data_IF_205228312452
#
_entry.id   IF_205228312452
#
_cell.length_a   1.000
_cell.length_b   1.000
_cell.length_c   1.000
_cell.angle_alpha   90.00
_cell.angle_beta   90.00
_cell.angle_gamma   90.00
#
_symmetry.space_group_name_H-M   'P 1'
#
loop_
_entity.id
_entity.type
_entity.pdbx_description
1 polymer ?
#
# COMPACT_ATOMS: atom_id res chain seq x y z
N UNK A 1 3.20 3.03 23.35
CA UNK A 1 2.78 4.25 23.02
C UNK A 1 1.75 3.37 21.56
N UNK A 2 1.19 3.21 21.05
CA UNK A 2 0.39 2.60 19.76
C UNK A 2 1.15 3.33 18.52
N UNK A 3 1.80 2.70 17.36
CA UNK A 3 2.00 3.20 16.28
C UNK A 3 1.22 3.53 15.04
N UNK A 4 1.12 4.88 14.79
CA UNK A 4 -0.08 5.26 13.79
C UNK A 4 0.11 4.98 12.06
N UNK A 5 1.75 5.17 11.95
CA UNK A 5 1.96 4.65 11.15
C UNK A 5 2.20 3.22 10.53
N UNK A 6 1.30 2.43 9.54
CA UNK A 6 1.20 1.17 9.42
C UNK A 6 2.33 0.94 8.51
N UNK A 7 3.01 -0.95 8.68
CA UNK A 7 4.25 -1.49 7.97
C UNK A 7 3.11 -2.86 7.20
N UNK A 8 3.79 -2.73 5.87
CA UNK A 8 3.57 -3.48 4.83
C UNK A 8 4.43 -4.09 4.70
N UNK A 9 4.81 -5.52 4.76
CA UNK A 9 6.42 -5.87 4.72
C UNK A 9 5.86 -7.28 3.74
N UNK A 10 7.22 -6.85 2.38
CA UNK A 10 6.50 -8.16 1.34
C UNK A 10 7.17 -9.59 2.16
N UNK A 11 6.36 -10.83 1.85
CA UNK A 11 6.86 -12.27 2.38
C UNK A 11 7.57 -12.69 0.77
N UNK A 12 8.98 -13.39 1.03
CA UNK A 12 10.01 -14.06 0.82
C UNK A 12 10.62 -14.75 1.29
N UNK A 13 11.90 -15.48 0.54
CA UNK A 13 12.84 -16.56 1.00
C UNK A 13 13.11 -16.16 2.08
N UNK A 14 13.83 -14.86 2.46
CA UNK A 14 13.66 -14.40 4.17
C UNK A 14 12.97 -14.64 5.08
N UNK A 15 11.41 -14.67 4.63
CA UNK A 15 10.59 -14.60 5.50
C UNK A 15 9.62 -15.80 5.53
N UNK A 16 10.22 -16.71 4.92
CA UNK A 16 8.99 -17.67 4.88
C UNK A 16 8.91 -18.96 5.66
N UNK A 17 10.09 -18.75 6.56
CA UNK A 17 9.89 -19.78 8.19
C UNK A 17 8.87 -18.93 8.94
N UNK A 18 7.95 -19.87 9.66
CA UNK A 18 7.04 -19.28 10.71
C UNK A 18 7.20 -18.30 11.89
N UNK A 19 8.51 -18.76 12.25
CA UNK A 19 9.03 -18.05 13.45
C UNK A 19 9.50 -16.99 12.95
N UNK A 20 10.34 -16.45 11.86
CA UNK A 20 10.38 -15.31 11.34
C UNK A 20 9.45 -14.18 11.34
N UNK A 21 8.48 -15.24 10.33
CA UNK A 21 7.16 -14.20 10.36
C UNK A 21 6.35 -13.99 11.20
N UNK A 22 6.10 -14.58 12.49
CA UNK A 22 5.83 -13.96 13.79
C UNK A 22 6.92 -12.96 14.83
N UNK A 23 8.11 -13.50 14.62
CA UNK A 23 8.81 -12.43 15.36
C UNK A 23 8.47 -10.59 14.16
N UNK A 24 8.49 -10.56 12.78
CA UNK A 24 7.86 -9.44 12.31
C UNK A 24 6.46 -9.03 12.63
N UNK A 25 5.84 -10.08 12.83
CA UNK A 25 4.26 -9.74 12.92
C UNK A 25 4.76 -8.62 14.62
N UNK A 26 5.13 -9.76 15.53
CA UNK A 26 5.58 -9.11 16.83
C UNK A 26 6.02 -7.47 16.69
N UNK A 27 6.94 -7.13 15.79
CA UNK A 27 7.92 -6.02 15.24
C UNK A 27 6.99 -5.02 15.05
N UNK A 28 6.06 -5.40 14.52
CA UNK A 28 4.86 -4.09 13.80
C UNK A 28 4.40 -4.56 12.62
N UNK A 29 4.87 -5.42 11.96
CA UNK A 29 4.18 -5.57 10.49
C UNK A 29 2.37 -5.38 10.86
N UNK A 30 1.77 -5.12 10.01
CA UNK A 30 0.18 -5.17 10.17
C UNK A 30 -0.18 -5.42 8.84
N UNK A 31 0.27 -5.55 7.10
CA UNK A 31 0.12 -6.23 6.42
C UNK A 31 1.31 -6.54 5.14
N UNK A 32 0.83 -8.08 5.30
CA UNK A 32 1.79 -8.37 4.48
C UNK A 32 1.52 -8.59 2.88
N UNK A 33 2.31 -8.22 2.26
CA UNK A 33 2.72 -8.47 0.36
C UNK A 33 2.87 -9.49 0.26
N UNK A 34 2.11 -10.15 -0.74
CA UNK A 34 2.60 -11.05 -1.52
C UNK A 34 2.78 -10.44 -2.94
N UNK A 35 4.20 -10.67 -3.53
CA UNK A 35 4.26 -10.36 -4.94
C UNK A 35 4.48 -11.35 -5.91
N UNK A 36 3.08 -11.20 -6.74
CA UNK A 36 2.71 -12.00 -7.54
C UNK A 36 3.80 -12.09 -9.08
N UNK A 37 4.49 -11.27 -9.29
CA UNK A 37 5.59 -11.30 -9.82
C UNK A 37 6.10 -12.73 -9.90
N UNK A 38 6.35 -13.02 -8.73
CA UNK A 38 7.30 -14.81 -8.27
C UNK A 38 6.35 -15.60 -7.94
N UNK A 39 6.09 -17.23 -8.57
CA UNK A 39 5.88 -17.74 -7.76
C UNK A 39 4.32 -18.47 -8.59
N UNK A 40 3.75 -19.39 -8.06
CA UNK A 40 2.76 -20.19 -8.17
C UNK A 40 1.92 -19.73 -7.71
N UNK A 41 0.21 -20.12 -8.18
CA UNK A 41 -0.83 -19.74 -7.36
C UNK A 41 -1.10 -20.50 -6.25
N UNK A 42 -0.51 -22.13 -6.02
CA UNK A 42 -0.16 -22.90 -4.60
C UNK A 42 0.72 -21.88 -3.54
N UNK A 43 1.58 -21.47 -4.42
CA UNK A 43 2.72 -20.76 -3.58
C UNK A 43 2.33 -19.57 -2.37
N UNK A 44 1.08 -19.02 -2.99
CA UNK A 44 0.61 -17.63 -2.85
C UNK A 44 -0.40 -18.17 -1.66
N UNK A 45 -1.50 -19.28 -2.08
CA UNK A 45 -1.95 -19.86 -1.14
C UNK A 45 -1.59 -20.03 0.22
N UNK A 46 -0.14 -21.22 -0.15
CA UNK A 46 0.38 -21.77 1.19
C UNK A 46 0.62 -20.51 1.92
N UNK A 47 1.19 -19.40 1.21
CA UNK A 47 1.82 -18.03 1.89
C UNK A 47 0.54 -17.54 2.62
N UNK A 48 -0.08 -17.35 2.02
CA UNK A 48 -1.38 -16.38 2.84
C UNK A 48 -1.94 -17.34 3.99
N UNK A 49 -2.34 -18.36 3.94
CA UNK A 49 -2.34 -19.61 5.18
C UNK A 49 -1.71 -19.23 6.11
N UNK A 50 0.04 -19.25 5.68
CA UNK A 50 0.54 -19.26 6.95
C UNK A 50 0.78 -17.64 7.50
N UNK A 51 0.42 -16.93 6.79
CA UNK A 51 0.70 -15.03 7.44
C UNK A 51 -1.15 -15.38 8.92
N UNK A 52 -2.46 -16.00 7.57
CA UNK A 52 -3.33 -16.21 9.01
C UNK A 52 -2.99 -17.08 9.70
N UNK A 53 -2.65 -18.39 10.02
CA UNK A 53 -2.27 -18.98 11.18
C UNK A 53 -1.15 -18.17 12.25
N UNK A 54 -0.17 -17.59 11.76
CA UNK A 54 0.56 -17.04 12.24
C UNK A 54 -0.22 -15.58 13.63
N UNK A 55 -0.90 -14.64 12.26
CA UNK A 55 -1.64 -13.35 12.71
C UNK A 55 -2.57 -13.84 13.99
N UNK A 56 -3.33 -15.10 13.69
CA UNK A 56 -3.96 -15.53 14.75
C UNK A 56 -3.34 -15.95 16.14
N UNK A 57 -2.24 -16.51 15.73
CA UNK A 57 -1.27 -17.50 17.19
C UNK A 57 -0.60 -15.44 17.76
N UNK A 58 -0.44 -15.41 16.49
CA UNK A 58 0.09 -13.74 17.86
C UNK A 58 -0.89 -12.68 18.30
N UNK A 59 -2.17 -13.08 17.77
CA UNK A 59 -3.51 -12.38 18.43
C UNK A 59 -3.43 -10.46 17.67
N UNK A 60 -3.17 -10.41 16.47
CA UNK A 60 -2.55 -9.59 15.52
C UNK A 60 -3.57 -9.32 14.88
N UNK A 61 -4.38 -8.91 13.83
CA UNK A 61 -4.84 -8.60 12.63
C UNK A 61 -3.98 -8.17 12.11
N UNK A 62 -3.30 -9.38 10.71
CA UNK A 62 -2.63 -8.96 9.55
C UNK A 62 -3.62 -9.14 8.25
N UNK A 63 -3.55 -7.49 7.61
CA UNK A 63 -4.00 -7.73 5.98
C UNK A 63 -3.31 -8.75 5.18
N UNK A 64 -3.64 -8.58 4.18
CA UNK A 64 -2.78 -9.61 2.81
C UNK A 64 -3.37 -8.52 1.46
N UNK A 65 -2.20 -8.03 1.15
CA UNK A 65 -1.84 -7.76 -0.23
C UNK A 65 -1.77 -8.15 -1.50
N UNK A 66 -2.39 -8.69 -2.14
CA UNK A 66 -1.95 -8.98 -3.60
C UNK A 66 -1.12 -8.50 -4.37
N UNK A 67 -0.08 -8.29 -4.53
CA UNK A 67 0.67 -7.32 -5.90
C UNK A 67 0.90 -7.89 -6.93
N UNK A 68 -0.30 -7.31 -7.66
CA UNK A 68 -0.04 -7.87 -9.05
C UNK A 68 1.60 -7.49 -10.41
N UNK A 69 1.60 -8.55 -11.20
CA UNK A 69 3.12 -8.16 -11.89
C UNK A 69 3.03 -7.10 -12.65
N UNK A 70 1.53 -7.05 -13.36
CA UNK A 70 1.45 -5.95 -14.63
C UNK A 70 2.28 -6.04 -16.02
N UNK A 71 1.89 -5.08 -16.65
CA UNK A 71 3.07 -5.20 -17.81
C UNK A 71 4.23 -4.89 -17.85
N UNK A 72 4.95 -5.34 -17.64
CA UNK A 72 6.12 -4.97 -17.13
C UNK A 72 7.18 -5.61 -18.12
N UNK A 73 7.48 -4.57 -18.99
CA UNK A 73 8.48 -5.19 -20.00
C UNK A 73 9.76 -5.49 -20.00
N UNK A 74 10.15 -6.47 -20.26
CA UNK A 74 11.97 -6.56 -20.43
C UNK A 74 12.49 -7.28 -21.43
N UNK A 75 14.10 -7.30 -21.39
CA UNK A 75 14.75 -7.94 -21.78
C UNK A 75 14.58 -9.49 -22.36
N UNK A 76 15.04 -10.40 -22.99
CA UNK A 76 15.14 -11.66 -23.40
C UNK A 76 16.47 -12.15 -22.31
N UNK A 77 16.83 -13.39 -22.42
CA UNK A 77 17.64 -13.97 -22.31
C UNK A 77 18.93 -13.83 -23.11
N UNK A 78 19.88 -14.00 -22.07
CA UNK A 78 21.44 -13.83 -23.18
C UNK A 78 22.30 -15.14 -23.28
N UNK A 79 22.86 -15.37 -24.02
CA UNK A 79 23.24 -17.17 -24.44
C UNK A 79 24.40 -17.02 -22.87
N UNK A 80 25.02 -16.28 -22.19
CA UNK A 80 25.98 -16.03 -21.23
C UNK A 80 25.24 -15.92 -19.98
N UNK A 81 24.25 -15.63 -19.93
CA UNK A 81 23.06 -15.12 -18.47
C UNK A 81 23.70 -13.44 -18.64
N UNK A 82 24.00 -13.02 -19.16
CA UNK A 82 24.35 -11.33 -19.00
C UNK A 82 25.74 -10.86 -20.49
N UNK A 83 25.42 -9.45 -20.60
CA UNK A 83 26.50 -8.89 -21.48
C UNK A 83 27.20 -7.64 -21.04
N UNK A 84 28.62 -7.55 -21.43
CA UNK A 84 28.88 -6.04 -20.85
C UNK A 84 28.71 -5.47 -21.83
N UNK A 85 27.76 -3.85 -21.96
CA UNK A 85 27.25 -3.20 -22.81
C UNK A 85 28.66 -1.75 -22.80
N UNK A 86 29.10 -1.27 -23.45
CA UNK A 86 30.31 -0.02 -23.74
C UNK A 86 29.37 1.00 -23.99
N UNK A 87 29.82 2.10 -23.72
CA UNK A 87 29.23 3.57 -24.07
C UNK A 87 29.37 4.23 -25.49
N UNK A 88 28.39 4.14 -26.57
CA UNK A 88 28.78 4.36 -28.01
C UNK A 88 28.30 3.25 -28.43
N UNK A 89 28.35 2.48 -28.02
CA UNK A 89 27.85 0.73 -28.75
C UNK A 89 26.74 0.73 -29.22
N UNK A 90 26.62 0.53 -30.75
CA UNK A 90 25.01 -0.14 -31.60
C UNK A 90 24.65 -1.53 -30.97
N UNK A 91 23.29 -1.35 -30.31
CA UNK A 91 23.13 -2.60 -29.49
C UNK A 91 21.59 -2.22 -30.46
N UNK A 92 21.20 -3.94 -30.29
CA UNK A 92 19.72 -3.82 -31.20
C UNK A 92 18.29 -4.60 -30.06
N UNK A 93 17.29 -4.09 -29.65
CA UNK A 93 16.68 -4.72 -29.42
C UNK A 93 15.29 -5.45 -30.56
N UNK A 94 15.24 -6.95 -30.58
CA UNK A 94 14.32 -7.44 -31.46
C UNK A 94 13.72 -8.14 -30.93
N UNK A 95 12.40 -7.73 -31.59
CA UNK A 95 11.11 -8.47 -30.75
C UNK A 95 11.32 -10.22 -31.89
N UNK A 96 12.12 -10.18 -31.98
CA UNK A 96 12.12 -11.82 -32.79
C UNK A 96 13.09 -12.62 -32.47
N UNK A 97 13.97 -11.59 -31.95
CA UNK A 97 15.65 -12.48 -30.47
C UNK A 97 15.33 -13.21 -30.12
N UNK A 98 15.69 -14.83 -30.06
CA UNK A 98 15.08 -15.53 -28.80
C UNK A 98 16.18 -15.51 -27.95
N UNK A 99 17.36 -15.42 -28.58
CA UNK A 99 18.89 -15.95 -27.22
C UNK A 99 19.69 -14.32 -27.95
N UNK A 100 20.03 -13.47 -26.94
CA UNK A 100 20.30 -12.49 -27.13
C UNK A 100 22.17 -12.52 -26.77
N UNK A 101 22.86 -11.79 -27.61
CA UNK A 101 24.38 -11.83 -27.19
C UNK A 101 24.93 -9.90 -26.96
N UNK A 102 26.01 -10.00 -27.05
CA UNK A 102 26.84 -8.25 -27.04
C UNK A 102 26.57 -8.11 -28.18
N UNK A 103 25.54 -8.07 -29.24
CA UNK A 103 24.88 -6.86 -30.06
C UNK A 103 23.31 -6.83 -30.30
N UNK A 104 22.75 -7.89 -29.58
CA UNK A 104 21.09 -7.91 -29.95
C UNK A 104 20.66 -8.39 -28.21
N UNK A 105 19.51 -7.63 -28.10
CA UNK A 105 18.92 -9.21 -26.88
C UNK A 105 16.90 -8.87 -27.70
N UNK A 106 16.40 -9.61 -27.43
CA UNK A 106 15.19 -10.25 -27.19
C UNK A 106 14.32 -8.93 -26.20
N UNK A 107 13.09 -8.99 -27.00
CA UNK A 107 12.04 -8.73 -25.90
C UNK A 107 10.61 -9.35 -25.54
N UNK A 108 10.24 -9.41 -24.76
CA UNK A 108 9.23 -10.14 -24.07
C UNK A 108 8.05 -8.97 -24.71
N UNK A 109 7.54 -7.85 -24.74
CA UNK A 109 6.62 -7.13 -25.08
C UNK A 109 7.11 -6.58 -26.37
N UNK A 110 6.39 -7.42 -27.77
CA UNK A 110 6.54 -7.11 -28.79
C UNK A 110 6.37 -5.85 -29.57
N UNK A 111 5.30 -5.48 -29.10
CA UNK A 111 4.52 -4.46 -29.83
C UNK A 111 5.46 -3.14 -29.11
N UNK A 112 6.60 -3.19 -28.54
CA UNK A 112 7.39 -2.04 -28.00
C UNK A 112 7.93 -1.38 -29.59
N UNK A 113 8.32 -1.85 -30.58
CA UNK A 113 8.94 -1.55 -31.88
C UNK A 113 8.05 -0.73 -32.45
N UNK A 114 6.29 -0.16 -31.74
CA UNK A 114 5.43 0.36 -32.17
C UNK A 114 5.15 1.71 -31.01
N UNK A 115 6.25 1.65 -29.62
CA UNK A 115 5.75 2.88 -28.62
C UNK A 115 6.66 3.02 -28.91
N UNK A 116 7.72 3.12 -29.80
CA UNK A 116 8.99 3.74 -29.80
C UNK A 116 9.56 4.06 -31.33
N UNK A 117 10.14 5.60 -31.48
CA UNK A 117 10.66 6.25 -32.32
C UNK A 117 11.63 6.86 -32.56
N UNK A 118 13.08 7.23 -33.45
CA UNK A 118 14.14 8.00 -33.32
C UNK A 118 13.77 9.10 -32.75
N UNK A 119 14.82 9.20 -31.47
CA UNK A 119 14.36 10.36 -30.63
C UNK A 119 14.01 9.70 -28.84
N UNK A 120 13.39 8.51 -29.22
CA UNK A 120 13.38 7.81 -28.07
C UNK A 120 14.03 7.58 -27.46
N UNK A 121 13.94 7.38 -26.08
CA UNK A 121 15.25 7.43 -24.92
C UNK A 121 14.54 5.79 -24.00
N UNK A 122 15.38 4.75 -23.95
CA UNK A 122 14.77 3.56 -23.37
C UNK A 122 15.94 3.25 -22.02
N UNK A 123 15.34 3.27 -20.96
CA UNK A 123 15.34 2.53 -19.93
C UNK A 123 15.73 1.29 -19.17
N UNK A 124 17.17 0.60 -19.18
CA UNK A 124 16.94 -0.67 -18.49
C UNK A 124 17.55 -0.90 -17.46
N UNK A 125 17.45 -1.84 -16.78
CA UNK A 125 18.00 -2.29 -15.34
C UNK A 125 17.36 -1.23 -14.27
N UNK A 126 16.65 -0.47 -14.57
CA UNK A 126 16.21 0.69 -13.05
C UNK A 126 16.65 1.83 -13.75
N UNK A 127 17.58 1.90 -15.04
CA UNK A 127 17.67 3.26 -15.13
C UNK A 127 19.46 2.87 -15.22
N UNK A 128 19.83 2.31 -14.83
CA UNK A 128 21.49 1.93 -15.06
C UNK A 128 22.13 1.90 -16.52
N UNK A 129 21.32 1.28 -17.69
CA UNK A 129 21.83 1.49 -18.48
C UNK A 129 20.39 2.25 -19.59
N UNK A 130 21.13 2.93 -20.62
CA UNK A 130 20.68 4.09 -21.08
C UNK A 130 20.79 4.03 -22.79
N UNK A 131 19.17 3.84 -23.36
CA UNK A 131 19.57 3.29 -25.27
C UNK A 131 19.01 4.35 -25.87
N UNK A 132 19.66 5.10 -26.47
CA UNK A 132 19.03 6.03 -27.11
C UNK A 132 18.82 5.25 -29.03
N UNK A 133 17.27 5.64 -28.85
CA UNK A 133 16.36 5.21 -30.01
C UNK A 133 16.87 5.75 -31.14
N UNK A 134 18.16 5.52 -32.86
CA UNK A 134 18.10 5.54 -33.67
C UNK A 134 17.14 5.77 -34.80
N UNK A 135 16.31 4.69 -34.92
CA UNK A 135 15.82 4.54 -36.04
C UNK A 135 14.78 2.81 -35.66
N UNK A 136 13.31 2.32 -36.35
CA UNK A 136 12.97 1.30 -36.10
C UNK A 136 12.38 0.88 -37.14
N UNK A 137 13.11 -0.94 -37.69
CA UNK A 137 12.92 -0.95 -38.92
C UNK A 137 12.34 -2.88 -38.35
N UNK A 138 11.08 -3.01 -38.93
CA UNK A 138 10.33 -3.86 -38.57
C UNK A 138 10.32 -4.65 -37.13
N UNK A 139 10.46 -5.65 -36.86
CA UNK A 139 10.84 -5.94 -35.37
C UNK A 139 12.16 -5.72 -34.96
N UNK A 140 13.40 -4.23 -35.36
CA UNK A 140 14.00 -4.37 -34.28
C UNK A 140 14.33 -2.60 -34.57
N UNK A 141 14.83 -2.48 -33.14
CA UNK A 141 14.89 -1.26 -32.49
C UNK A 141 16.73 -1.09 -32.31
N UNK A 142 16.96 -0.16 -33.44
CA UNK A 142 18.27 -0.01 -33.89
C UNK A 142 18.83 1.40 -32.65
N UNK A 143 19.64 0.80 -31.43
CA UNK A 143 19.60 1.94 -30.47
C UNK A 143 21.41 2.21 -30.18
N UNK A 144 21.51 3.35 -29.75
CA UNK A 144 23.33 3.60 -29.61
C UNK A 144 23.25 3.88 -27.81
N UNK A 145 24.00 2.78 -26.98
CA UNK A 145 24.24 2.65 -25.52
C UNK A 145 24.88 4.51 -25.22
N UNK A 146 24.08 5.18 -24.45
CA UNK A 146 24.61 6.37 -23.90
C UNK A 146 25.43 6.04 -22.72
N UNK A 147 24.56 5.23 -21.73
CA UNK A 147 24.88 4.43 -20.70
C UNK A 147 25.23 3.14 -20.70
N UNK A 148 26.36 2.43 -20.64
CA UNK A 148 26.79 1.45 -20.63
C UNK A 148 27.05 0.39 -19.41
N UNK A 149 27.01 -0.83 -18.67
CA UNK A 149 27.38 -1.34 -17.99
C UNK A 149 26.81 -3.11 -18.46
N UNK A 150 26.47 -3.89 -17.18
CA UNK A 150 26.39 -5.42 -17.18
C UNK A 150 24.90 -5.60 -17.19
N UNK A 151 24.40 -5.94 -18.15
CA UNK A 151 23.14 -6.60 -18.51
C UNK A 151 22.73 -7.76 -18.48
N UNK A 152 21.76 -8.31 -17.81
CA UNK A 152 21.38 -9.22 -16.95
C UNK A 152 20.02 -10.10 -17.98
N UNK A 153 19.78 -11.11 -17.53
CA UNK A 153 18.36 -11.93 -18.22
C UNK A 153 16.98 -11.10 -17.54
N UNK A 154 15.89 -10.89 -18.50
CA UNK A 154 14.91 -10.87 -18.33
C UNK A 154 14.95 -9.23 -16.82
N UNK A 155 15.44 -7.95 -17.78
CA UNK A 155 15.45 -6.95 -16.87
C UNK A 155 14.85 -5.69 -17.45
N UNK A 156 14.20 -4.98 -16.83
CA UNK A 156 13.18 -4.20 -16.94
C UNK A 156 13.76 -3.29 -17.90
N UNK A 157 12.62 -3.06 -18.69
CA UNK A 157 13.05 -1.84 -20.13
C UNK A 157 11.91 -0.55 -19.47
N UNK A 158 12.19 0.37 -19.35
CA UNK A 158 10.88 1.66 -19.15
C UNK A 158 11.28 2.70 -20.51
N UNK A 159 10.26 3.81 -20.90
CA UNK A 159 10.34 4.53 -21.81
C UNK A 159 10.52 5.53 -21.15
N UNK A 160 11.63 6.66 -21.21
CA UNK A 160 11.50 7.85 -20.47
C UNK A 160 10.51 8.77 -20.80
N UNK A 161 9.79 9.27 -20.40
CA UNK A 161 8.70 10.14 -20.38
C UNK A 161 7.56 9.56 -20.94
N UNK A 162 6.89 7.87 -20.94
CA UNK A 162 6.05 7.18 -20.61
C UNK A 162 5.82 7.10 -22.27
N UNK A 163 4.72 6.67 -22.70
CA UNK A 163 3.82 6.73 -23.77
C UNK A 163 3.90 4.85 -24.45
N UNK A 164 3.87 3.89 -23.26
CA UNK A 164 3.87 2.64 -23.78
C UNK A 164 2.25 2.30 -23.70
N UNK A 165 1.98 1.58 -24.88
CA UNK A 165 1.22 1.03 -24.84
C UNK A 165 0.16 0.30 -24.16
N UNK A 166 1.35 -0.55 -23.75
CA UNK A 166 0.39 -2.49 -22.89
C UNK A 166 -0.04 -2.06 -21.97
N UNK A 167 -1.05 -2.69 -21.96
CA UNK A 167 -2.50 -2.77 -21.37
C UNK A 167 -2.21 -2.96 -19.63
N UNK A 168 -2.56 -2.15 -18.86
CA UNK A 168 -2.76 -2.34 -17.24
C UNK A 168 -2.48 -3.77 -16.57
N UNK A 169 -3.78 -4.30 -17.25
CA UNK A 169 -3.74 -5.34 -16.40
C UNK A 169 -3.55 -6.67 -18.04
N UNK A 170 -2.86 -7.58 -17.69
CA UNK A 170 -2.46 -8.85 -18.63
C UNK A 170 -3.40 -10.13 -18.19
N UNK A 171 -3.23 -10.90 -19.06
CA UNK A 171 -4.24 -12.19 -18.80
C UNK A 171 -3.39 -12.90 -17.85
N UNK A 172 -2.10 -12.81 -17.92
CA UNK A 172 -1.59 -13.11 -16.18
C UNK A 172 -2.13 -12.65 -14.85
N UNK A 173 -2.18 -11.29 -15.17
CA UNK A 173 -3.04 -10.41 -13.95
C UNK A 173 -4.54 -10.74 -13.84
N UNK A 174 -5.53 -11.29 -15.02
CA UNK A 174 -6.58 -11.60 -14.47
C UNK A 174 -6.44 -13.20 -13.81
N UNK A 175 -5.96 -13.72 -13.99
CA UNK A 175 -5.82 -14.92 -13.58
C UNK A 175 -5.31 -14.68 -11.93
N UNK A 176 -4.35 -13.95 -11.62
CA UNK A 176 -3.77 -13.82 -10.44
C UNK A 176 -4.68 -12.99 -9.14
N UNK A 177 -5.79 -11.97 -10.45
CA UNK A 177 -6.47 -11.91 -9.48
C UNK A 177 -7.99 -12.47 -8.84
N UNK A 178 -7.82 -13.78 -9.60
CA UNK A 178 -8.95 -14.91 -9.05
C UNK A 178 -7.99 -15.90 -8.33
N UNK A 179 -7.03 -16.21 -8.12
CA UNK A 179 -6.15 -15.62 -6.78
C UNK A 179 -6.08 -15.89 -5.40
N UNK A 180 -5.79 -13.95 -5.84
CA UNK A 180 -6.10 -12.92 -4.79
C UNK A 180 -7.34 -12.91 -4.19
N UNK A 181 -8.58 -13.63 -4.77
CA UNK A 181 -9.98 -14.07 -4.33
C UNK A 181 -9.80 -15.04 -3.53
N UNK A 182 -9.16 -16.36 -4.28
CA UNK A 182 -9.16 -17.69 -3.67
C UNK A 182 -8.50 -17.34 -1.56
N UNK A 183 -7.35 -16.43 -2.17
CA UNK A 183 -6.75 -16.49 -0.84
C UNK A 183 -7.23 -15.39 0.32
N UNK A 184 -8.77 -14.86 -0.07
CA UNK A 184 -9.13 -14.09 0.69
C UNK A 184 -7.92 -12.49 0.92
N UNK A 185 -7.73 -11.69 -0.12
CA UNK A 185 -6.94 -10.93 -0.06
C UNK A 185 -7.71 -9.60 0.36
N UNK A 186 -7.05 -9.05 1.09
CA UNK A 186 -8.21 -8.04 1.52
C UNK A 186 -7.94 -6.33 0.87
N UNK A 187 -6.35 -6.45 0.20
CA UNK A 187 -5.94 -5.44 -0.86
C UNK A 187 -5.67 -6.39 -1.84
N UNK A 188 -5.97 -5.18 -3.53
CA UNK A 188 -5.11 -5.67 -4.91
C UNK A 188 -3.95 -4.58 -5.11
N UNK A 189 -2.93 -4.84 -4.82
CA UNK A 189 -2.24 -3.46 -5.43
C UNK A 189 -2.52 -4.00 -7.69
N UNK A 190 -2.06 -3.36 -8.32
CA UNK A 190 -2.50 -2.97 -9.84
C UNK A 190 -1.27 -2.00 -10.05
N UNK A 191 -0.13 -2.80 -11.03
CA UNK A 191 1.04 -2.16 -11.36
C UNK A 191 0.75 -1.23 -12.91
N UNK A 192 1.07 -0.45 -13.00
CA UNK A 192 1.36 0.27 -13.87
C UNK A 192 0.31 0.93 -14.58
N UNK A 193 -1.80 1.18 -13.66
CA UNK A 193 -2.49 1.71 -14.56
C UNK A 193 -2.15 3.03 -14.89
N UNK A 194 -3.04 3.52 -15.70
CA UNK A 194 -2.57 4.74 -16.70
C UNK A 194 -3.89 5.42 -16.50
N UNK A 195 -4.79 5.15 -16.03
CA UNK A 195 -6.43 5.96 -16.04
C UNK A 195 -7.19 5.42 -15.39
N UNK A 196 -8.67 6.01 -14.94
CA UNK A 196 -9.50 5.34 -14.26
C UNK A 196 -10.05 3.80 -14.94
N UNK A 197 -10.12 4.15 -15.80
CA UNK A 197 -10.67 2.63 -16.49
C UNK A 197 -10.16 1.17 -16.09
N UNK A 198 -8.82 1.81 -16.07
CA UNK A 198 -7.57 0.24 -15.43
C UNK A 198 -8.09 -0.03 -14.40
N UNK A 199 -8.36 0.97 -13.59
CA UNK A 199 -8.85 0.91 -12.48
C UNK A 199 -10.26 0.21 -12.00
N UNK A 200 -11.12 0.38 -12.99
CA UNK A 200 -12.26 0.25 -12.68
C UNK A 200 -12.46 -1.00 -13.57
N UNK A 201 -11.45 -1.55 -14.23
CA UNK A 201 -11.75 -3.01 -14.79
C UNK A 201 -11.13 -4.09 -13.90
N UNK A 202 -10.31 -4.03 -12.68
CA UNK A 202 -9.39 -4.35 -12.30
C UNK A 202 -10.41 -4.98 -10.43
N UNK A 203 -11.55 -3.51 -10.40
CA UNK A 203 -12.85 -3.82 -9.63
C UNK A 203 -13.79 -4.62 -10.10
N UNK A 204 -14.05 -4.60 -11.59
CA UNK A 204 -15.04 -5.29 -12.08
C UNK A 204 -14.56 -7.09 -11.91
N UNK A 205 -13.23 -6.84 -12.25
CA UNK A 205 -12.63 -8.54 -12.01
C UNK A 205 -12.52 -9.13 -10.60
N UNK A 206 -12.35 -8.32 -9.71
CA UNK A 206 -12.50 -8.89 -8.32
C UNK A 206 -13.80 -8.91 -8.26
N UNK A 207 -15.00 -8.63 -8.20
CA UNK A 207 -16.25 -8.52 -7.76
C UNK A 207 -16.62 -10.02 -8.42
N UNK A 208 -16.58 -9.96 -10.27
CA UNK A 208 -16.91 -10.94 -11.22
C UNK A 208 -16.15 -12.29 -10.70
N UNK A 209 -15.29 -12.51 -9.85
CA UNK A 209 -14.31 -13.68 -8.88
C UNK A 209 -15.25 -13.56 -7.73
N UNK A 210 -16.11 -12.97 -7.59
CA UNK A 210 -16.94 -13.35 -6.12
C UNK A 210 -15.77 -12.25 -4.65
N UNK A 211 -14.67 -11.70 -5.33
CA UNK A 211 -14.52 -10.92 -4.00
C UNK A 211 -14.69 -9.86 -3.79
N UNK A 212 -14.18 -9.16 -2.77
CA UNK A 212 -14.37 -8.01 -2.23
C UNK A 212 -12.65 -6.69 -1.80
N UNK A 213 -12.16 -7.15 -1.82
CA UNK A 213 -10.64 -6.70 -1.82
C UNK A 213 -10.62 -4.91 -2.45
N UNK A 214 -10.01 -4.48 -1.28
CA UNK A 214 -9.70 -2.86 -2.20
C UNK A 214 -8.69 -2.68 -2.32
N UNK A 215 -9.09 -2.20 -3.96
CA UNK A 215 -7.86 -1.95 -5.18
C UNK A 215 -6.97 -0.49 -4.51
N UNK A 216 -5.85 -1.04 -4.91
CA UNK A 216 -4.71 -0.08 -4.58
C UNK A 216 -3.92 0.49 -5.94
N UNK A 217 -4.12 1.66 -6.32
CA UNK A 217 -3.45 2.19 -7.89
C UNK A 217 -1.93 1.99 -7.39
N UNK A 218 -0.85 1.39 -7.97
CA UNK A 218 0.39 2.10 -8.12
C UNK A 218 0.85 3.24 -9.20
N UNK A 219 1.39 4.29 -8.92
CA UNK A 219 2.00 4.76 -9.75
C UNK A 219 3.01 4.80 -9.58
N UNK A 220 3.36 4.77 -10.51
CA UNK A 220 4.47 3.90 -11.60
C UNK A 220 4.93 4.97 -12.72
N UNK A 221 3.95 5.55 -13.46
CA UNK A 221 4.19 6.28 -14.59
C UNK A 221 3.78 7.65 -14.77
N UNK A 222 4.18 8.01 -15.76
CA UNK A 222 4.44 9.51 -16.28
C UNK A 222 2.54 9.76 -16.35
N UNK A 223 1.62 8.72 -17.02
CA UNK A 223 0.39 8.99 -17.25
C UNK A 223 -0.09 9.01 -16.33
N UNK A 224 0.02 8.15 -15.23
CA UNK A 224 -0.49 7.86 -14.00
C UNK A 224 -0.69 9.38 -12.74
N UNK A 225 0.55 10.13 -13.63
CA UNK A 225 0.85 11.56 -12.93
C UNK A 225 -0.32 12.07 -13.36
N UNK A 226 -0.52 12.37 -15.14
CA UNK A 226 -0.87 13.27 -15.52
C UNK A 226 -2.94 13.05 -15.04
N UNK A 227 -3.06 11.49 -14.61
CA UNK A 227 -4.72 10.87 -14.76
C UNK A 227 -4.64 10.69 -12.99
N UNK A 228 -4.05 11.78 -12.41
CA UNK A 228 -3.58 11.09 -10.72
C UNK A 228 -4.49 11.03 -10.23
N UNK A 229 -6.18 12.28 -10.06
CA UNK A 229 -6.95 12.41 -9.57
C UNK A 229 -7.94 11.40 -9.82
N UNK A 230 -8.29 11.49 -11.41
CA UNK A 230 -9.09 10.32 -11.70
C UNK A 230 -8.78 8.83 -11.37
N UNK A 231 -7.61 8.41 -11.31
CA UNK A 231 -7.21 7.58 -10.83
C UNK A 231 -7.60 7.09 -9.33
N UNK A 232 -7.12 8.00 -8.18
CA UNK A 232 -7.51 7.93 -6.89
C UNK A 232 -8.85 7.95 -6.66
N UNK A 233 -9.52 8.34 -7.22
CA UNK A 233 -11.04 8.35 -7.44
C UNK A 233 -11.62 7.07 -7.54
N UNK A 234 -11.20 6.35 -8.99
CA UNK A 234 -11.33 5.36 -8.99
C UNK A 234 -11.01 4.00 -7.98
N UNK A 235 -9.70 4.42 -7.03
CA UNK A 235 -9.25 3.39 -6.32
C UNK A 235 -9.81 3.19 -4.57
N UNK A 236 -9.19 2.56 -4.19
CA UNK A 236 -9.39 2.53 -2.99
C UNK A 236 -8.51 3.23 -1.99
N UNK A 237 -7.31 3.26 -2.89
CA UNK A 237 -6.03 3.86 -2.26
C UNK A 237 -4.56 4.01 -3.26
N UNK A 238 -3.38 4.30 -3.22
CA UNK A 238 -2.52 4.13 -4.06
C UNK A 238 -1.09 3.99 -3.03
N UNK A 239 -0.49 3.74 -3.88
CA UNK A 239 0.97 2.98 -3.57
C UNK A 239 1.79 4.02 -4.80
N UNK A 240 2.63 4.78 -3.66
CA UNK A 240 3.74 6.07 -4.50
C UNK A 240 4.71 4.48 -4.35
N UNK A 241 5.08 4.18 -5.68
CA UNK A 241 5.70 3.35 -6.16
C UNK A 241 7.08 3.85 -6.56
N UNK A 242 8.12 4.36 -5.61
CA UNK A 242 8.92 5.20 -6.23
C UNK A 242 10.26 5.14 -7.32
N UNK A 243 10.52 3.50 -7.11
CA UNK A 243 11.52 3.03 -7.64
C UNK A 243 11.32 2.96 -9.50
N UNK A 244 10.05 2.50 -9.92
CA UNK A 244 9.75 2.45 -11.12
C UNK A 244 9.36 4.14 -11.88
N UNK A 245 8.93 4.83 -10.94
CA UNK A 245 8.35 6.26 -10.93
C UNK A 245 9.30 7.07 -11.31
N UNK A 246 10.82 6.85 -10.39
CA UNK A 246 11.65 7.64 -10.54
C UNK A 246 12.40 7.33 -12.49
N UNK A 247 12.35 6.24 -12.29
CA UNK A 247 12.95 5.83 -13.66
C UNK A 247 12.15 6.52 -15.14
N UNK A 248 10.98 6.40 -14.59
CA UNK A 248 10.61 7.47 -15.97
C UNK A 248 9.86 9.33 -15.62
N UNK A 249 10.12 9.15 -14.58
CA UNK A 249 10.24 11.12 -14.01
C UNK A 249 11.10 11.66 -13.54
N UNK A 250 12.60 10.83 -13.27
CA UNK A 250 13.50 11.73 -12.75
C UNK A 250 12.96 11.09 -11.51
N UNK A 251 14.17 11.06 -10.95
CA UNK A 251 14.51 10.85 -9.51
C UNK A 251 14.05 12.37 -8.68
N UNK A 252 14.42 13.11 -9.26
CA UNK A 252 14.04 14.62 -8.52
C UNK A 252 13.18 15.32 -8.26
N UNK A 253 12.35 14.50 -9.18
CA UNK A 253 10.88 15.12 -9.49
C UNK A 253 9.98 14.58 -8.40
N UNK A 254 10.80 13.35 -7.80
CA UNK A 254 9.60 11.82 -6.79
C UNK A 254 9.38 12.09 -5.77
N UNK A 255 10.23 13.41 -4.86
CA UNK A 255 9.90 14.13 -3.41
C UNK A 255 8.76 14.47 -3.31
N UNK A 256 8.55 15.98 -3.93
CA UNK A 256 7.48 16.75 -4.61
C UNK A 256 6.50 16.13 -5.04
N UNK A 257 6.22 14.92 -5.83
CA UNK A 257 5.76 14.59 -6.60
C UNK A 257 4.40 12.82 -5.26
N UNK A 258 5.55 12.83 -4.51
CA UNK A 258 5.27 11.78 -3.40
C UNK A 258 4.27 12.74 -2.32
N UNK A 259 4.78 13.98 -1.87
CA UNK A 259 4.18 14.75 -1.22
C UNK A 259 2.36 15.22 -1.85
N UNK A 260 2.68 15.94 -2.71
CA UNK A 260 1.26 15.57 -3.99
C UNK A 260 0.12 14.65 -3.42
N UNK A 261 0.86 13.26 -4.00
CA UNK A 261 0.39 12.26 -4.20
C UNK A 261 -0.82 11.95 -2.44
N UNK A 262 0.42 11.96 -1.42
CA UNK A 262 -0.14 11.29 -0.10
C UNK A 262 -1.09 12.27 -0.11
N UNK A 263 -0.94 13.94 -0.70
CA UNK A 263 -2.22 14.81 0.37
C UNK A 263 -3.34 14.98 -0.48
N UNK A 264 -3.62 14.19 -2.16
CA UNK A 264 -5.09 14.58 -2.40
C UNK A 264 -4.95 12.77 -1.99
N UNK A 265 -5.16 12.21 -1.83
CA UNK A 265 -5.06 10.73 -1.21
C UNK A 265 -5.96 10.90 -0.37
N UNK A 266 -5.21 11.36 0.57
CA UNK A 266 -6.02 12.03 2.34
C UNK A 266 -6.79 12.73 2.09
N UNK A 267 -7.33 14.16 0.96
CA UNK A 267 -8.28 14.66 0.63
C UNK A 267 -9.44 14.48 0.24
N UNK A 268 -9.19 13.22 -0.87
CA UNK A 268 -10.17 12.04 -1.38
C UNK A 268 -10.79 11.08 -0.43
N UNK A 269 -10.25 10.77 0.78
CA UNK A 269 -10.40 9.73 2.04
C UNK A 269 -9.83 8.79 1.21
N UNK A 270 -8.70 8.35 1.06
CA UNK A 270 -8.12 7.27 0.19
C UNK A 270 -6.82 6.85 0.99
N UNK A 271 -6.62 5.71 0.97
CA UNK A 271 -5.10 5.32 1.57
C UNK A 271 -4.15 5.88 0.18
N UNK A 272 -2.83 5.92 1.28
CA UNK A 272 -1.56 5.88 0.58
C UNK A 272 -0.35 5.39 1.45
N UNK A 273 -0.06 4.17 0.47
CA UNK A 273 1.34 3.48 0.97
C UNK A 273 2.90 4.29 -0.23
N UNK A 274 3.30 4.58 0.98
CA UNK A 274 4.87 5.06 0.50
C UNK A 274 5.69 3.79 0.16
N UNK A 275 6.02 3.25 -1.14
CA UNK A 275 6.89 2.06 -1.22
C UNK A 275 8.20 2.20 -2.04
N UNK A 276 9.21 1.23 -1.66
CA UNK A 276 10.18 0.56 -2.63
C UNK A 276 11.67 1.80 -2.21
N UNK A 277 12.71 1.35 -2.10
CA UNK A 277 13.78 1.59 -1.59
C UNK A 277 13.49 2.99 -0.06
N UNK A 278 13.06 2.25 1.02
CA UNK A 278 12.43 2.51 2.12
C UNK A 278 13.83 2.64 3.34
N UNK A 279 14.08 1.29 3.24
CA UNK A 279 15.49 0.41 4.19
C UNK A 279 16.46 -0.38 3.33
N UNK A 280 16.73 -0.06 1.97
CA UNK A 280 17.52 -0.67 0.68
C UNK A 280 18.92 -1.19 1.79
N UNK A 281 19.64 -0.64 2.09
CA UNK A 281 20.70 -0.91 2.90
C UNK A 281 20.65 -2.46 3.57
N UNK A 282 19.74 -2.10 4.52
CA UNK A 282 19.35 -3.12 5.69
C UNK A 282 19.06 -4.57 4.98
N UNK A 283 19.11 -4.77 3.41
CA UNK A 283 19.25 -6.18 2.85
C UNK A 283 20.27 -6.53 3.26
N UNK A 284 21.19 -5.80 3.70
CA UNK A 284 22.61 -6.48 3.51
C UNK A 284 23.25 -5.71 5.04
N UNK A 285 22.60 -4.72 5.31
CA UNK A 285 23.54 -4.15 6.99
C UNK A 285 21.91 -4.52 7.88
N UNK A 286 22.49 -4.56 9.57
CA UNK A 286 21.69 -4.85 10.29
C UNK A 286 21.08 -3.32 10.36
N UNK A 287 21.67 -2.11 10.72
CA UNK A 287 21.75 -0.76 10.38
C UNK A 287 21.07 -0.05 9.59
N UNK A 288 20.04 1.06 9.08
CA UNK A 288 19.80 1.68 8.28
C UNK A 288 20.85 3.00 7.76
N UNK A 289 20.94 3.38 7.16
CA UNK A 289 21.76 4.64 6.73
C UNK A 289 20.91 5.68 7.34
N UNK A 290 21.28 7.33 7.70
CA UNK A 290 20.71 8.47 7.78
C UNK A 290 19.68 9.04 7.26
N UNK A 291 20.16 8.97 6.08
CA UNK A 291 19.72 9.31 4.45
C UNK A 291 17.91 8.61 4.90
N UNK A 292 18.04 7.29 4.85
CA UNK A 292 17.19 6.09 4.44
C UNK A 292 16.24 6.43 5.89
N UNK A 293 16.80 6.43 7.22
CA UNK A 293 15.84 7.14 8.20
C UNK A 293 15.44 8.23 8.48
N UNK A 294 15.99 9.65 7.38
CA UNK A 294 15.41 10.73 7.25
C UNK A 294 14.22 10.55 6.07
N UNK A 295 14.13 9.54 4.93
CA UNK A 295 13.38 9.33 4.00
C UNK A 295 12.25 8.96 5.18
N UNK A 296 12.17 8.03 5.61
CA UNK A 296 10.68 7.15 6.71
C UNK A 296 10.10 8.07 7.17
N UNK A 297 11.07 9.00 8.13
CA UNK A 297 10.24 10.35 8.95
C UNK A 297 9.63 10.93 8.19
N UNK A 298 10.35 11.40 6.64
CA UNK A 298 9.46 12.33 5.94
C UNK A 298 8.14 11.53 5.30
N UNK A 299 8.28 10.61 5.08
CA UNK A 299 7.13 9.90 4.44
C UNK A 299 5.76 9.49 5.59
N UNK A 300 6.18 9.73 7.10
CA UNK A 300 5.18 9.58 8.31
C UNK A 300 4.79 10.90 8.27
N UNK A 301 5.33 12.13 8.42
CA UNK A 301 5.46 13.46 8.15
C UNK A 301 4.24 13.88 7.28
N UNK A 302 4.60 13.29 6.17
CA UNK A 302 3.33 13.52 4.71
C UNK A 302 2.35 13.25 5.36
N UNK A 303 1.79 12.58 6.03
CA UNK A 303 0.96 11.97 6.31
C UNK A 303 0.45 10.11 5.33
N UNK A 304 1.54 10.01 5.18
CA UNK A 304 1.25 8.69 4.73
C UNK A 304 0.47 7.42 5.48
N UNK A 305 -0.64 6.42 5.08
CA UNK A 305 -1.30 5.47 5.87
C UNK A 305 -0.39 4.50 6.58
N UNK A 306 0.88 3.82 5.22
CA UNK A 306 1.87 2.89 5.63
C UNK A 306 3.01 3.42 4.97
N UNK A 307 4.07 2.25 5.18
CA UNK A 307 5.85 2.71 4.73
C UNK A 307 5.40 0.87 4.18
N UNK A 308 6.07 1.08 3.61
CA UNK A 308 6.25 -0.46 2.37
C UNK A 308 8.22 -1.00 2.76
N UNK A 309 8.05 -2.62 2.88
CA UNK A 309 8.92 -3.17 2.96
C UNK A 309 9.69 -3.91 1.63
N UNK A 310 9.88 -4.08 1.18
CA UNK A 310 10.27 -4.62 0.09
C UNK A 310 11.26 -5.99 -0.38
N UNK A 311 12.61 -5.88 -0.71
CA UNK A 311 13.93 -6.72 -0.91
C UNK A 311 13.96 -6.80 0.59
N UNK A 312 14.20 -5.76 1.76
CA UNK A 312 14.51 -5.67 2.62
C UNK A 312 13.61 -6.78 3.43
N UNK A 313 12.54 -7.04 3.34
CA UNK A 313 11.72 -8.48 4.43
C UNK A 313 11.66 -9.70 3.35
N UNK A 314 11.84 -9.64 1.90
CA UNK A 314 11.73 -10.91 1.35
C UNK A 314 12.61 -11.46 1.14
N UNK A 315 14.14 -10.88 0.75
CA UNK A 315 15.21 -11.39 0.39
C UNK A 315 16.71 -11.00 1.55
N UNK A 316 16.61 -10.45 2.21
CA UNK A 316 17.35 -9.63 3.36
C UNK A 316 17.97 -10.00 4.15
N UNK A 317 18.91 -10.17 4.44
CA UNK A 317 19.84 -10.77 5.66
C UNK A 317 19.07 -10.36 6.99
N UNK A 318 18.34 -9.18 7.21
CA UNK A 318 17.78 -8.64 8.72
C UNK A 318 16.31 -8.15 8.37
N UNK A 319 15.63 -9.32 8.60
CA UNK A 319 13.83 -9.14 7.64
C UNK A 319 13.38 -8.28 9.08
N UNK A 320 13.58 -9.18 10.58
CA UNK A 320 13.12 -8.70 11.68
C UNK A 320 13.39 -7.11 11.96
N UNK A 321 15.10 -7.34 11.96
CA UNK A 321 15.83 -5.99 12.23
C UNK A 321 15.51 -4.53 11.27
N UNK A 322 14.93 -5.03 10.61
CA UNK A 322 14.29 -4.15 9.94
C UNK A 322 12.85 -3.55 9.96
N UNK A 323 11.91 -4.20 10.33
CA UNK A 323 10.85 -3.61 10.53
C UNK A 323 10.75 -3.38 11.85
N UNK A 324 11.38 -3.99 12.64
CA UNK A 324 12.16 -3.13 14.56
C UNK A 324 12.38 -1.52 14.21
N UNK A 325 13.90 -1.75 13.02
CA UNK A 325 13.90 -0.01 12.81
C UNK A 325 13.38 1.10 12.23
N UNK A 326 12.30 0.20 11.71
CA UNK A 326 11.18 0.97 10.81
C UNK A 326 10.34 1.39 11.44
N UNK A 327 9.66 0.83 12.57
CA UNK A 327 8.88 0.43 14.24
C UNK A 327 9.38 1.94 14.95
N UNK A 328 10.40 1.73 15.26
CA UNK A 328 11.42 2.58 16.25
C UNK A 328 11.22 4.31 14.86
N UNK A 329 11.82 4.01 13.81
CA UNK A 329 11.42 5.46 13.12
C UNK A 329 10.33 6.23 12.51
N UNK A 330 9.13 5.53 12.60
CA UNK A 330 7.91 5.71 12.65
C UNK A 330 7.82 6.19 13.84
N UNK A 331 7.40 5.69 15.20
CA UNK A 331 7.23 6.40 16.63
C UNK A 331 7.81 7.30 16.89
N UNK A 332 8.81 7.93 16.20
CA UNK A 332 9.75 8.66 16.73
C UNK A 332 9.06 9.94 15.54
N UNK A 333 9.43 9.97 14.90
CA UNK A 333 8.29 10.88 13.14
C UNK A 333 7.02 11.24 14.06
N UNK A 334 6.29 10.35 14.52
CA UNK A 334 4.51 10.52 14.91
C UNK A 334 4.82 11.75 16.23
N UNK A 335 5.78 11.71 17.04
CA UNK A 335 5.99 12.52 18.79
C UNK A 335 6.12 13.77 17.76
N UNK A 336 6.85 14.14 16.55
CA UNK A 336 7.22 15.51 16.23
C UNK A 336 6.27 15.99 15.31
N UNK A 337 5.05 15.35 14.91
CA UNK A 337 3.95 15.70 14.19
C UNK A 337 2.70 16.33 15.00
N UNK A 338 3.15 17.58 14.25
CA UNK A 338 2.43 18.87 14.81
C UNK A 338 0.65 18.04 14.60
N UNK A 339 0.10 17.97 16.18
CA UNK A 339 -1.40 17.67 16.09
C UNK A 339 -2.09 18.68 16.24
N UNK A 340 -2.00 19.06 14.39
CA UNK A 340 -2.76 19.94 14.10
C UNK A 340 -4.53 19.12 13.53
N UNK A 341 -5.64 19.65 13.67
CA UNK A 341 -6.51 19.78 13.05
C UNK A 341 -6.41 20.96 11.53
N UNK A 342 -6.26 20.05 10.56
CA UNK A 342 -5.72 21.15 9.36
C UNK A 342 -7.29 21.71 9.04
N UNK A 343 -6.97 22.81 9.17
CA UNK A 343 -8.00 24.51 9.35
C UNK A 343 -8.83 24.13 7.74
N UNK A 344 -7.98 23.88 7.00
CA UNK A 344 -8.95 23.38 5.59
C UNK A 344 -9.68 22.01 5.52
N UNK A 345 -9.37 21.28 6.27
CA UNK A 345 -10.47 19.92 6.34
C UNK A 345 -11.68 20.27 7.22
N UNK A 346 -11.71 21.63 8.56
CA UNK A 346 -12.94 22.09 9.41
C UNK A 346 -13.13 22.59 8.69
N UNK A 347 -12.98 23.24 7.74
CA UNK A 347 -14.06 24.58 6.92
C UNK A 347 -14.71 23.62 5.87
N UNK A 348 -14.16 22.61 5.39
CA UNK A 348 -14.89 21.70 4.05
C UNK A 348 -16.23 21.64 4.31
N UNK A 349 -16.98 21.60 3.36
CA UNK A 349 -19.01 21.84 3.36
C UNK A 349 -19.01 19.76 3.03
N UNK A 350 -19.32 19.35 4.04
CA UNK A 350 -19.59 17.16 4.00
C UNK A 350 -21.05 17.54 3.03
N UNK A 351 -21.46 16.83 2.35
CA UNK A 351 -22.25 15.91 1.87
C UNK A 351 -23.25 15.05 2.77
N UNK A 352 -22.46 14.66 3.50
CA UNK A 352 -22.94 13.07 4.20
C UNK A 352 -22.74 13.29 5.47
N UNK A 353 -23.79 12.54 6.33
CA UNK A 353 -24.33 12.73 7.60
C UNK A 353 -22.41 11.94 8.35
N UNK A 354 -22.04 11.09 7.62
CA UNK A 354 -21.10 9.81 8.48
C UNK A 354 -19.81 10.68 8.32
N UNK A 355 -19.80 11.33 7.46
CA UNK A 355 -18.34 12.43 7.44
C UNK A 355 -18.39 13.36 8.13
N UNK A 356 -19.75 14.05 8.79
CA UNK A 356 -19.81 15.27 9.74
C UNK A 356 -19.49 14.80 11.10
N UNK A 357 -20.33 13.26 10.91
CA UNK A 357 -19.83 12.81 12.57
C UNK A 357 -18.44 12.39 12.59
N UNK A 358 -17.85 12.34 11.98
CA UNK A 358 -16.58 11.56 11.88
C UNK A 358 -15.43 12.79 12.47
N UNK A 359 -15.80 13.83 11.83
CA UNK A 359 -15.69 15.44 11.94
C UNK A 359 -15.49 15.57 13.66
N UNK A 360 -16.56 15.63 13.55
CA UNK A 360 -17.00 16.34 15.25
C UNK A 360 -16.31 15.28 16.46
N UNK A 361 -16.67 13.50 16.10
CA UNK A 361 -15.52 13.12 17.09
C UNK A 361 -14.44 13.03 16.96
N UNK A 362 -13.71 13.22 16.21
CA UNK A 362 -12.32 14.13 15.92
C UNK A 362 -11.93 15.56 16.89
N UNK A 363 -12.51 16.46 16.29
CA UNK A 363 -12.71 17.79 16.94
C UNK A 363 -13.35 17.72 18.45
N UNK A 364 -13.84 16.93 19.22
CA UNK A 364 -14.32 16.57 20.21
C UNK A 364 -13.29 15.75 21.07
N UNK A 365 -12.98 14.66 20.19
CA UNK A 365 -11.57 14.19 21.21
C UNK A 365 -10.43 14.99 21.38
N UNK A 366 -10.36 15.49 20.27
CA UNK A 366 -8.81 16.89 20.75
C UNK A 366 -9.14 17.47 21.62
N UNK A 367 -10.21 18.16 21.57
CA UNK A 367 -10.66 19.52 22.59
C UNK A 367 -11.04 19.13 24.04
N UNK A 368 -11.86 17.51 24.39
CA UNK A 368 -11.50 17.14 25.71
C UNK A 368 -10.59 16.43 25.97
N UNK A 369 -9.38 16.25 25.72
CA UNK A 369 -8.47 15.20 25.58
C UNK A 369 -8.65 13.88 26.42
N UNK A 370 -9.75 13.27 25.34
CA UNK A 370 -10.39 11.26 25.52
C UNK A 370 -9.11 10.87 25.19
N UNK A 371 -9.41 9.97 26.08
CA UNK A 371 -8.30 8.39 26.10
C UNK A 371 -8.55 8.05 24.47
N UNK A 372 -9.23 7.80 24.23
CA UNK A 372 -9.44 6.68 22.98
C UNK A 372 -11.06 7.05 22.17
N UNK A 373 -10.93 7.67 20.74
CA UNK A 373 -11.97 7.32 19.62
C UNK A 373 -12.46 5.72 20.04
N UNK A 374 -13.84 5.62 20.52
CA UNK A 374 -14.34 4.36 19.74
C UNK A 374 -15.44 4.11 18.18
N UNK A 375 -15.27 4.17 17.05
CA UNK A 375 -15.49 3.72 16.24
C UNK A 375 -16.19 2.94 16.13
N UNK A 376 -17.96 2.43 15.79
CA UNK A 376 -18.66 1.13 15.71
C UNK A 376 -18.42 1.48 14.09
N UNK A 377 -18.44 0.48 13.72
CA UNK A 377 -18.29 0.09 11.84
C UNK A 377 -18.59 -0.95 11.20
N UNK A 378 -19.46 -1.29 10.48
CA UNK A 378 -19.73 -2.65 9.57
C UNK A 378 -18.49 -2.95 8.44
N UNK A 379 -18.34 -1.43 7.85
CA UNK A 379 -17.32 -1.82 6.78
C UNK A 379 -15.26 -1.09 6.93
N UNK A 380 -15.60 -0.36 8.15
CA UNK A 380 -14.33 0.91 7.95
C UNK A 380 -14.30 2.06 7.59
N UNK A 381 -15.23 2.38 7.35
CA UNK A 381 -15.62 3.82 6.31
C UNK A 381 -15.60 5.03 7.36
N UNK A 382 -16.25 4.83 8.56
CA UNK A 382 -16.07 5.54 9.73
C UNK A 382 -14.56 6.02 10.06
N UNK A 383 -14.21 4.83 10.29
CA UNK A 383 -12.73 4.83 10.66
C UNK A 383 -11.91 5.37 9.65
N UNK A 384 -11.62 4.86 8.52
CA UNK A 384 -11.06 5.52 7.43
C UNK A 384 -11.21 7.30 7.63
N UNK A 385 -12.67 7.76 7.49
CA UNK A 385 -12.99 9.27 7.73
C UNK A 385 -12.12 9.76 8.98
N UNK A 386 -12.46 8.90 10.31
CA UNK A 386 -11.45 9.38 11.00
C UNK A 386 -10.07 9.81 11.22
N UNK A 387 -9.13 8.63 10.49
CA UNK A 387 -7.86 8.26 10.27
C UNK A 387 -7.22 9.40 9.20
N UNK A 388 -8.01 10.13 8.76
CA UNK A 388 -7.46 11.57 7.53
C UNK A 388 -6.91 12.77 8.53
N UNK A 389 -7.69 12.79 9.49
CA UNK A 389 -7.34 13.61 10.57
C UNK A 389 -6.61 13.35 11.72
N UNK A 390 -4.85 14.03 12.32
CA UNK A 390 -4.56 14.04 12.97
C UNK A 390 -4.96 14.69 14.35
N UNK A 391 -5.54 14.00 15.21
CA UNK A 391 -6.40 14.82 16.61
C UNK A 391 -5.46 14.04 17.63
N UNK A 392 -4.34 13.25 17.56
CA UNK A 392 -3.40 13.00 18.82
C UNK A 392 -3.95 11.94 19.40
N UNK A 393 -5.02 11.72 18.89
CA UNK A 393 -6.08 10.56 20.06
C UNK A 393 -6.67 9.25 18.93
N UNK A 394 -6.04 7.79 19.59
CA UNK A 394 -6.06 6.84 18.96
C UNK A 394 -7.44 6.50 18.28
N UNK A 395 -8.08 5.72 16.99
CA UNK A 395 -9.41 5.52 16.86
C UNK A 395 -9.01 4.01 16.87
N UNK A 396 -10.18 3.29 18.34
CA UNK A 396 -10.23 1.87 18.21
C UNK A 396 -11.42 1.81 17.45
N UNK A 397 -11.60 0.51 16.12
CA UNK A 397 -13.21 0.48 15.09
C UNK A 397 -12.86 -0.83 15.22
N UNK A 398 -14.42 -0.80 16.01
CA UNK A 398 -14.81 -1.93 16.50
C UNK A 398 -15.97 -2.62 15.76
N UNK A 399 -15.65 -3.57 15.00
CA UNK A 399 -16.27 -4.20 13.99
C UNK A 399 -16.75 -6.07 14.72
N UNK A 400 -18.23 -6.15 14.29
CA UNK A 400 -18.18 -7.98 14.08
C UNK A 400 -17.84 -8.23 12.65
N UNK A 401 -17.32 -8.06 11.71
CA UNK A 401 -17.16 -8.25 10.35
C UNK A 401 -15.43 -8.56 10.32
N UNK A 402 -15.01 -9.82 10.23
CA UNK A 402 -13.93 -10.07 10.71
C UNK A 402 -12.52 -9.36 9.05
N UNK A 403 -13.21 -9.35 7.85
CA UNK A 403 -12.93 -8.83 6.81
C UNK A 403 -12.43 -7.13 7.32
N UNK A 404 -13.67 -6.70 7.85
CA UNK A 404 -13.19 -5.01 7.60
C UNK A 404 -11.89 -4.80 8.92
N UNK A 405 -12.15 -6.10 9.71
CA UNK A 405 -10.35 -5.94 10.56
C UNK A 405 -9.45 -6.22 10.12
N UNK A 406 -9.54 -6.64 9.04
CA UNK A 406 -7.94 -6.90 8.44
C UNK A 406 -7.97 -5.72 7.11
N UNK A 407 -8.64 -5.38 6.73
CA UNK A 407 -9.05 -4.27 5.75
C UNK A 407 -8.17 -3.01 6.63
N UNK A 408 -8.77 -2.64 7.96
CA UNK A 408 -8.26 -1.69 8.97
C UNK A 408 -7.07 -1.64 9.42
N UNK A 409 -6.38 -2.82 9.01
CA UNK A 409 -5.15 -2.87 9.73
C UNK A 409 -4.22 -1.80 8.83
N UNK A 410 -4.39 -1.90 7.73
CA UNK A 410 -3.55 -0.54 6.90
C UNK A 410 -3.97 0.73 7.22
N UNK A 411 -5.16 1.56 8.29
CA UNK A 411 -5.48 2.45 7.85
C UNK A 411 -4.54 3.40 9.55
N UNK A 412 -4.31 4.58 9.04
CA UNK A 412 -3.31 5.54 10.00
C UNK A 412 -3.76 5.71 11.19
N UNK A 413 -3.69 5.42 12.08
CA UNK A 413 -4.28 5.37 13.96
C UNK A 413 -5.43 4.88 13.81
N UNK A 414 -5.70 4.00 13.68
CA UNK A 414 -6.68 2.77 13.57
C UNK A 414 -6.11 1.79 13.70
N UNK A 415 -7.21 1.07 15.06
CA UNK A 415 -6.90 0.18 15.91
C UNK A 415 -8.34 -1.01 15.65
N UNK A 416 -8.05 -1.85 14.69
CA UNK A 416 -9.30 -2.86 14.51
C UNK A 416 -9.40 -3.43 15.87
N UNK A 417 -10.78 -3.74 16.49
CA UNK A 417 -10.96 -4.54 17.17
C UNK A 417 -12.18 -5.68 16.88
N UNK A 418 -12.18 -7.08 17.07
CA UNK A 418 -13.58 -7.55 16.16
C UNK A 418 -14.46 -7.73 17.98
N UNK A 419 -16.04 -7.51 17.59
CA UNK A 419 -16.72 -7.47 18.40
C UNK A 419 -17.51 -9.41 17.84
N UNK A 420 -17.55 -10.05 18.93
CA UNK A 420 -18.07 -11.26 18.70
C UNK A 420 -19.57 -11.41 18.76
N UNK A 421 -20.13 -9.97 19.61
CA UNK A 421 -21.74 -9.76 19.79
C UNK A 421 -22.06 -9.35 19.08
N UNK A 422 -23.18 -9.33 18.13
CA UNK A 422 -24.36 -8.37 17.77
C UNK A 422 -25.00 -7.55 18.71
N UNK A 423 -24.89 -6.83 19.87
CA UNK A 423 -25.97 -6.21 20.82
C UNK A 423 -27.76 -5.96 19.94
N UNK A 424 -28.53 -6.36 20.74
CA UNK A 424 -30.22 -6.41 20.35
C UNK A 424 -30.62 -4.71 20.46
N UNK A 425 -29.59 -4.03 21.09
CA UNK A 425 -29.91 -1.98 21.48
C UNK A 425 -28.48 -1.52 21.51
N UNK A 426 -29.00 -0.63 20.83
CA UNK A 426 -27.75 0.50 20.67
C UNK A 426 -27.44 0.96 22.15
N UNK A 427 -28.18 0.66 23.28
CA UNK A 427 -27.68 1.17 24.48
C UNK A 427 -26.65 -0.40 24.97
N UNK A 428 -27.19 -1.27 24.59
CA UNK A 428 -26.02 -2.18 24.63
C UNK A 428 -24.94 -2.15 23.98
N UNK A 429 -25.11 -2.47 23.14
CA UNK A 429 -23.91 -2.14 21.65
C UNK A 429 -23.05 -0.98 22.42
N UNK A 430 -23.72 -0.07 22.80
CA UNK A 430 -22.25 1.34 22.96
C UNK A 430 -21.84 0.34 24.73
N UNK A 431 -22.41 0.09 25.41
CA UNK A 431 -22.15 -0.77 26.77
C UNK A 431 -20.65 -1.76 26.36
N UNK A 432 -21.28 -3.21 25.24
CA UNK A 432 -20.13 -3.62 25.25
C UNK A 432 -18.99 -3.04 24.42
N UNK A 433 -19.01 -1.88 23.66
CA UNK A 433 -17.83 -0.98 22.96
C UNK A 433 -17.08 -0.50 24.37
N UNK A 434 -17.77 -0.29 25.49
CA UNK A 434 -16.95 0.55 26.67
C UNK A 434 -16.29 -1.07 27.51
N UNK A 435 -17.08 -1.74 27.59
CA UNK A 435 -16.29 -3.26 28.08
C UNK A 435 -15.36 -3.53 27.33
N UNK A 436 -15.57 -4.30 25.93
CA UNK A 436 -14.36 -4.47 25.36
C UNK A 436 -13.15 -3.50 25.21
N UNK A 437 -13.52 -2.21 25.24
CA UNK A 437 -11.93 -0.94 25.32
C UNK A 437 -11.57 -1.70 26.98
N UNK A 438 -12.56 -2.20 27.71
CA UNK A 438 -11.74 -2.00 29.42
C UNK A 438 -10.65 -3.28 29.30
N UNK A 439 -11.24 -4.39 28.92
CA UNK A 439 -10.81 -5.98 28.94
C UNK A 439 -9.53 -5.63 28.26
N UNK A 440 -9.11 -4.63 26.79
CA UNK A 440 -8.59 -4.68 26.40
C UNK A 440 -7.02 -3.83 26.96
N UNK A 441 -7.50 -3.48 28.24
CA UNK A 441 -6.80 -2.72 28.75
C UNK A 441 -6.58 -1.28 28.21
N UNK A 442 -7.19 -0.95 27.05
CA UNK A 442 -7.00 0.58 26.13
C UNK A 442 -7.61 1.68 27.12
N UNK A 443 -8.70 1.70 27.95
CA UNK A 443 -9.28 2.38 29.19
C UNK A 443 -9.43 1.94 30.44
N UNK A 444 -9.37 3.20 31.66
CA UNK A 444 -9.61 2.32 32.67
C UNK A 444 -10.79 3.40 33.37
N UNK A 445 -11.45 3.10 34.60
CA UNK A 445 -12.90 3.41 34.92
C UNK A 445 -12.45 5.62 35.22
N UNK A 446 -13.23 6.21 34.91
CA UNK A 446 -13.04 7.23 35.15
C UNK A 446 -12.11 8.19 33.51
N UNK A 447 -11.86 8.02 32.65
CA UNK A 447 -11.41 8.06 31.68
C UNK A 447 -12.68 8.50 30.58
N UNK A 448 -12.37 9.29 30.00
CA UNK A 448 -13.35 10.01 29.12
C UNK A 448 -13.19 9.07 27.62
N UNK A 449 -14.36 9.08 26.72
CA UNK A 449 -14.15 8.58 25.40
C UNK A 449 -14.91 8.82 24.39
N UNK A 450 -15.07 8.98 23.25
CA UNK A 450 -15.95 8.90 22.12
C UNK A 450 -16.20 8.00 21.70
N UNK A 451 -17.92 7.89 21.42
CA UNK A 451 -18.31 6.51 20.76
C UNK A 451 -18.77 7.17 19.71
N UNK A 452 -18.77 6.64 18.37
CA UNK A 452 -19.96 6.93 17.20
C UNK A 452 -20.37 5.62 16.85
N UNK A 453 -21.94 5.48 16.37
CA UNK A 453 -22.55 4.64 15.71
C UNK A 453 -23.35 5.24 14.71
N UNK A 454 -23.89 3.89 14.55
CA UNK A 454 -25.48 4.23 13.02
C UNK A 454 -26.79 3.53 13.99
N UNK A 455 -27.73 4.57 13.85
CA UNK A 455 -28.71 4.29 14.22
C UNK A 455 -29.63 4.53 12.64
N UNK A 456 -30.34 3.02 12.23
CA UNK A 456 -30.47 1.95 12.72
C UNK A 456 -28.85 1.23 12.74
N UNK A 457 -28.47 0.23 13.54
CA UNK A 457 -27.72 -1.09 13.99
C UNK A 457 -27.31 -1.39 12.16
N UNK A 458 -26.27 -1.86 11.91
CA UNK A 458 -25.65 -2.85 10.78
C UNK A 458 -26.01 -1.90 9.15
N UNK A 459 -25.77 -1.01 9.39
CA UNK A 459 -25.77 -0.24 8.07
C UNK A 459 -24.52 0.45 7.55
N UNK A 460 -24.03 0.30 6.61
CA UNK A 460 -22.49 0.77 6.03
C UNK A 460 -22.71 2.04 5.44
N UNK A 461 -22.11 2.96 5.96
CA UNK A 461 -22.31 4.28 6.36
C UNK A 461 -23.03 5.12 7.05
N UNK A 462 -23.91 4.34 7.88
CA UNK A 462 -24.91 4.87 8.25
C UNK A 462 -24.55 5.45 10.00
N UNK A 463 -23.37 6.07 9.76
CA UNK A 463 -23.23 6.26 11.42
C UNK A 463 -23.45 8.10 11.22
N UNK A 464 -24.23 7.95 12.32
CA UNK A 464 -25.21 9.33 12.52
C UNK A 464 -25.25 9.87 14.30
N UNK A 465 -24.44 8.95 14.97
CA UNK A 465 -24.54 9.52 16.61
C UNK A 465 -23.09 9.55 16.73
N UNK A 466 -23.10 10.32 17.81
CA UNK A 466 -21.93 10.91 18.58
C UNK A 466 -21.92 10.97 20.15
N UNK A 467 -21.80 10.09 21.17
CA UNK A 467 -21.84 9.98 22.64
C UNK A 467 -20.19 10.23 23.42
N UNK A 468 -20.44 10.78 24.16
CA UNK A 468 -19.40 10.78 25.28
C UNK A 468 -19.50 10.54 26.49
N UNK A 469 -18.40 9.46 27.00
CA UNK A 469 -19.23 8.66 28.35
C UNK A 469 -18.34 8.81 29.08
N UNK A 470 -17.99 8.82 30.20
CA UNK A 470 -17.17 8.41 31.26
C UNK A 470 -16.68 7.16 31.73
N UNK A 471 -15.82 6.54 31.46
CA UNK A 471 -15.68 5.00 32.14
C UNK A 471 -16.47 4.40 33.16
N UNK A 472 -17.13 3.77 33.51
CA UNK A 472 -17.59 3.27 34.48
C UNK A 472 -18.87 4.33 34.90
N UNK A 473 -19.33 4.89 34.19
CA UNK A 473 -20.52 6.23 35.16
C UNK A 473 -21.53 5.57 34.54
N UNK A 474 -21.72 4.69 33.57
CA UNK A 474 -23.33 3.99 33.11
C UNK A 474 -23.27 3.04 34.37
N UNK A 475 -24.94 4.10 34.80
CA UNK A 475 -25.63 3.09 35.21
C UNK A 475 -26.18 1.39 34.73
N UNK A 476 -25.79 0.04 34.95
CA UNK A 476 -26.50 -1.24 34.33
C UNK A 476 -28.05 -0.21 34.41
N UNK A 477 -28.67 -0.59 33.19
CA UNK A 477 -30.35 -0.50 33.21
C UNK A 477 -30.80 -1.38 33.99
N UNK A 478 -31.53 -0.54 35.27
CA UNK A 478 -32.42 -1.62 35.70
C UNK A 478 -33.89 -2.05 34.70
N UNK A 479 -34.04 -3.26 34.44
CA UNK A 479 -35.10 -4.30 34.12
C UNK A 479 -36.35 -3.61 35.03
#
# INVERSE_FOLDING_TARGET
>A
MSRDTKIVATRGPASSDAAVLERMIRAGVDVVRLNFSHGKPEDHVARAQLVREVATRVGRPVGILADLQGPKIRVGKFADGKVWLENGQHFVLDAKCELGNAERAGLDYKDLTRDVSAGSVLLLDDGRIVLDVERVIGSEIYTVVRHGGELSDNKGINRQGGGLSAPALTAKDMDDIRTAVRIEADFVAVSFPKSAADMYMAKQLIHAAGGHAHTIAKIERVEAVEALEEIIDASDGIMVARGDLAVEVGDAAVPALQKRMIRLARERNKLAITATQMMESMILSPTPTRAEVSDVANAVLDGTDAVMLSAETAAGRYPVETVEAMTRICMEAEKSAEVSLDSEFLNQVFTRIDQTISLAAIWTAHHLKVKAIAALTESGATALWMSRLNCGVPVYALTPQPEAVTKMALYRAVFPLFMTQRPATRDELLHDAEQLLTNEGIVVKGDLIVLSAGDPMGTSGGTNTLKIVRVGDQKPWSA
#
